data_IF_205155634064
#
_entry.id   IF_205155634064
#
_cell.length_a   1.000
_cell.length_b   1.000
_cell.length_c   1.000
_cell.angle_alpha   90.00
_cell.angle_beta   90.00
_cell.angle_gamma   90.00
#
_symmetry.space_group_name_H-M   'P 1'
#
loop_
_entity.id
_entity.type
_entity.pdbx_description
1 polymer ?
#
# COMPACT_ATOMS: atom_id res chain seq x y z
N UNK A 1 -20.12 13.08 -12.18
CA UNK A 1 -18.58 12.99 -10.40
C UNK A 1 -18.32 14.57 -10.55
N UNK A 2 -18.56 15.38 -10.04
CA UNK A 2 -18.45 16.52 -9.82
C UNK A 2 -16.86 16.23 -9.11
N UNK A 3 -15.91 17.17 -9.86
CA UNK A 3 -14.51 17.30 -9.68
C UNK A 3 -14.35 17.95 -8.40
N UNK A 4 -13.25 17.44 -7.46
CA UNK A 4 -12.43 18.57 -6.58
C UNK A 4 -12.72 19.93 -6.73
N UNK A 5 -13.69 20.80 -5.52
CA UNK A 5 -13.41 21.87 -5.78
C UNK A 5 -12.44 22.96 -5.27
N UNK A 6 -12.49 24.06 -4.64
CA UNK A 6 -12.02 24.98 -4.12
C UNK A 6 -11.42 24.79 -2.83
N UNK A 7 -12.57 24.02 -2.20
CA UNK A 7 -12.81 23.94 -0.61
C UNK A 7 -12.21 22.51 -0.47
N UNK A 8 -11.99 21.82 -1.20
CA UNK A 8 -11.44 20.14 -1.09
C UNK A 8 -10.08 20.74 -1.49
N UNK A 9 -9.22 21.91 -2.00
CA UNK A 9 -8.23 22.01 -2.36
C UNK A 9 -7.77 23.10 -1.03
N UNK A 10 -8.05 23.57 0.01
CA UNK A 10 -7.55 24.46 1.08
C UNK A 10 -7.18 24.05 2.58
N UNK A 11 -7.12 22.47 2.37
CA UNK A 11 -6.54 21.90 3.20
C UNK A 11 -4.71 22.26 2.62
N UNK A 12 -4.83 21.42 1.02
CA UNK A 12 -3.53 20.92 0.77
C UNK A 12 -2.57 22.18 0.07
N UNK A 13 -3.46 23.56 -0.09
CA UNK A 13 -2.81 24.24 -1.01
C UNK A 13 -3.08 26.00 -0.88
N UNK A 14 -1.78 26.45 -0.37
CA UNK A 14 -1.93 28.11 -0.18
C UNK A 14 -3.15 28.93 -1.17
N UNK A 15 -2.92 28.26 -2.02
CA UNK A 15 -4.10 29.45 -2.71
C UNK A 15 -5.09 28.21 -3.70
N UNK A 16 -6.54 27.55 -2.99
CA UNK A 16 -7.10 27.09 -3.80
C UNK A 16 -7.35 27.30 -4.97
N UNK A 17 -8.43 28.82 -4.93
CA UNK A 17 -9.04 28.91 -5.77
C UNK A 17 -7.84 29.18 -7.24
N UNK A 18 -7.08 29.85 -7.05
CA UNK A 18 -5.80 29.44 -7.91
C UNK A 18 -5.64 28.39 -8.68
N UNK A 19 -5.92 27.82 -7.94
CA UNK A 19 -5.44 25.95 -8.42
C UNK A 19 -6.55 25.88 -9.10
N UNK A 20 -7.97 25.60 -8.58
CA UNK A 20 -8.89 25.45 -8.93
C UNK A 20 -9.69 25.82 -10.38
N UNK A 21 -8.69 27.29 -10.66
CA UNK A 21 -9.23 28.34 -11.67
C UNK A 21 -8.30 27.56 -12.65
N UNK A 22 -6.99 27.27 -12.22
CA UNK A 22 -5.46 26.63 -13.45
C UNK A 22 -6.25 25.20 -13.84
N UNK A 23 -7.06 24.39 -12.99
CA UNK A 23 -7.22 23.08 -13.45
C UNK A 23 -8.48 23.18 -14.56
N UNK A 24 -9.43 24.52 -14.27
CA UNK A 24 -10.20 23.91 -15.75
C UNK A 24 -9.85 24.63 -16.92
N UNK A 25 -8.94 25.39 -16.86
CA UNK A 25 -8.29 26.35 -17.73
C UNK A 25 -7.51 25.58 -18.94
N UNK A 26 -6.31 24.50 -17.88
CA UNK A 26 -5.62 23.20 -19.00
C UNK A 26 -6.72 22.47 -19.06
N UNK A 27 -8.06 22.12 -18.14
CA UNK A 27 -8.72 20.85 -18.83
C UNK A 27 -9.31 21.25 -20.18
N UNK A 28 -10.08 22.63 -20.30
CA UNK A 28 -10.51 23.09 -21.00
C UNK A 28 -9.49 23.11 -22.68
N UNK A 29 -8.08 22.98 -22.45
CA UNK A 29 -6.90 23.21 -23.38
C UNK A 29 -7.01 21.99 -24.18
N UNK A 30 -6.31 22.15 -25.00
CA UNK A 30 -5.83 20.86 -25.72
C UNK A 30 -4.07 20.58 -25.53
N UNK A 31 -3.43 21.36 -24.57
CA UNK A 31 -2.33 20.91 -23.77
C UNK A 31 -2.68 19.80 -23.18
N UNK A 32 -1.49 18.84 -23.53
CA UNK A 32 -0.94 17.79 -22.50
C UNK A 32 -2.24 16.90 -22.65
N UNK A 33 -3.18 16.84 -23.65
CA UNK A 33 -4.40 15.67 -24.16
C UNK A 33 -5.53 16.85 -24.76
N UNK A 34 -6.42 15.71 -25.19
CA UNK A 34 -7.53 16.17 -25.64
C UNK A 34 -8.64 17.26 -24.74
N UNK A 35 -9.19 18.60 -25.30
CA UNK A 35 -9.84 19.90 -24.92
C UNK A 35 -11.07 18.71 -23.59
N UNK A 36 -11.15 19.24 -22.33
CA UNK A 36 -11.62 18.54 -22.19
C UNK A 36 -11.88 17.69 -20.79
N UNK A 37 -10.86 17.10 -21.08
CA UNK A 37 -10.18 15.37 -20.63
C UNK A 37 -9.34 16.10 -19.66
N UNK A 38 -9.35 14.95 -18.48
CA UNK A 38 -8.24 15.25 -17.47
C UNK A 38 -7.13 13.66 -18.36
N UNK A 39 -6.13 14.69 -17.92
CA UNK A 39 -4.57 13.49 -18.10
C UNK A 39 -3.97 13.62 -16.97
N UNK A 40 -2.82 12.31 -17.36
CA UNK A 40 -1.63 12.70 -16.30
C UNK A 40 -0.64 13.61 -16.75
N UNK A 41 -0.54 14.12 -17.98
CA UNK A 41 0.41 15.50 -18.74
C UNK A 41 -0.37 16.80 -18.27
N UNK A 42 -1.56 16.82 -18.22
CA UNK A 42 -2.28 18.24 -17.44
C UNK A 42 -1.76 18.22 -16.28
N UNK A 43 -2.32 16.79 -14.90
CA UNK A 43 -2.13 17.38 -14.04
C UNK A 43 -0.62 17.67 -13.68
N UNK A 44 0.50 17.56 -14.36
CA UNK A 44 2.04 18.16 -14.45
C UNK A 44 1.73 19.25 -14.67
N UNK A 45 0.99 19.95 -15.86
CA UNK A 45 1.17 20.93 -16.48
C UNK A 45 0.71 21.96 -15.13
N UNK A 46 -0.63 21.41 -14.45
CA UNK A 46 -1.09 22.34 -13.26
C UNK A 46 0.06 22.46 -12.24
N UNK A 47 1.20 21.50 -12.05
CA UNK A 47 1.77 21.70 -11.27
C UNK A 47 2.61 22.68 -11.14
N UNK A 48 3.04 22.34 -12.16
CA UNK A 48 4.11 23.39 -12.71
C UNK A 48 3.10 24.87 -13.09
N UNK A 49 2.45 25.13 -13.58
CA UNK A 49 1.67 26.56 -13.68
C UNK A 49 1.19 27.15 -12.59
N UNK A 50 0.75 25.74 -11.50
CA UNK A 50 -0.08 26.15 -9.82
C UNK A 50 1.59 27.23 -9.19
N UNK A 51 2.76 26.29 -9.08
CA UNK A 51 3.92 26.80 -9.03
C UNK A 51 4.38 28.27 -9.39
N UNK A 52 4.75 28.31 -11.20
CA UNK A 52 4.54 29.48 -11.74
C UNK A 52 4.15 30.58 -11.43
N UNK A 53 2.29 30.45 -11.03
CA UNK A 53 1.84 31.43 -10.51
C UNK A 53 1.74 31.76 -8.55
N UNK A 54 3.04 31.54 -8.32
CA UNK A 54 2.91 31.71 -7.01
C UNK A 54 2.26 30.83 -6.27
N UNK A 55 1.80 30.04 -6.45
CA UNK A 55 1.33 28.61 -5.19
C UNK A 55 1.98 27.57 -4.49
N UNK A 56 1.55 27.59 -3.46
CA UNK A 56 2.19 26.99 -2.90
C UNK A 56 1.51 25.58 -1.91
N UNK A 57 2.45 24.75 -1.15
CA UNK A 57 1.70 23.81 -0.59
C UNK A 57 1.79 24.01 0.72
N UNK A 58 0.54 23.49 1.29
CA UNK A 58 0.57 23.70 3.48
C UNK A 58 1.99 22.64 4.07
N UNK A 59 1.63 21.84 3.07
CA UNK A 59 2.41 20.82 4.15
C UNK A 59 3.41 20.07 3.66
N UNK A 60 4.49 21.20 3.05
CA UNK A 60 5.80 20.79 2.17
C UNK A 60 6.99 20.50 3.14
N UNK A 61 7.15 19.16 3.21
CA UNK A 61 8.30 18.09 3.70
C UNK A 61 8.04 17.18 4.34
N UNK A 62 6.24 17.19 4.54
CA UNK A 62 5.54 16.43 5.48
C UNK A 62 5.01 15.59 4.38
N UNK A 63 5.01 13.72 4.53
CA UNK A 63 4.43 13.27 4.09
C UNK A 63 3.23 12.75 4.70
N UNK A 64 2.18 12.75 3.47
CA UNK A 64 0.71 12.21 3.67
C UNK A 64 0.83 10.75 4.52
N UNK A 65 -0.30 10.40 4.97
CA UNK A 65 -0.13 8.72 5.22
C UNK A 65 0.09 8.04 3.68
N UNK A 66 -0.99 8.19 3.60
CA UNK A 66 -0.56 7.60 2.16
C UNK A 66 0.64 7.46 1.12
N UNK A 67 0.96 8.35 1.42
CA UNK A 67 3.05 8.50 1.07
C UNK A 67 3.64 7.95 1.92
N UNK A 68 3.31 7.94 2.98
CA UNK A 68 4.39 7.30 3.78
C UNK A 68 4.16 5.23 3.57
N UNK A 69 2.95 4.69 3.64
CA UNK A 69 2.25 3.72 3.43
C UNK A 69 2.83 3.30 1.84
N UNK A 70 3.03 4.26 0.72
CA UNK A 70 3.56 3.81 -0.38
C UNK A 70 4.98 3.75 -0.42
N UNK A 71 5.98 4.68 0.47
CA UNK A 71 7.05 4.38 1.31
C UNK A 71 7.72 2.82 1.03
N UNK A 72 6.68 2.38 1.71
CA UNK A 72 6.88 1.48 3.24
C UNK A 72 6.75 0.12 2.08
N UNK A 73 5.82 -0.08 1.60
CA UNK A 73 5.19 -0.76 0.07
C UNK A 73 6.27 -0.80 -0.69
N UNK A 74 6.95 0.31 -1.11
CA UNK A 74 7.97 0.38 -2.22
C UNK A 74 9.52 -0.50 -1.55
N UNK A 75 9.31 -0.13 -0.02
CA UNK A 75 10.98 -0.26 0.42
C UNK A 75 10.87 -2.13 0.65
N UNK A 76 9.76 -3.20 -0.01
CA UNK A 76 9.38 -3.92 0.63
C UNK A 76 10.17 -4.79 -0.78
N UNK A 77 10.81 -5.96 -0.49
CA UNK A 77 11.15 -7.35 -1.69
C UNK A 77 9.86 -7.92 -2.39
N UNK A 78 9.35 -7.48 -3.15
CA UNK A 78 8.10 -8.13 -3.48
C UNK A 78 8.29 -8.85 -5.09
N UNK A 79 8.33 -10.44 -4.95
CA UNK A 79 8.44 -11.52 -5.95
C UNK A 79 7.09 -12.60 -5.97
N UNK A 80 7.40 -13.27 -7.22
CA UNK A 80 6.47 -14.51 -7.02
C UNK A 80 7.38 -15.92 -6.03
N UNK A 81 6.41 -16.82 -6.41
CA UNK A 81 6.74 -17.61 -5.71
C UNK A 81 7.97 -18.61 -5.89
N UNK A 82 9.33 -17.85 -6.61
CA UNK A 82 9.62 -18.92 -7.17
C UNK A 82 11.57 -17.53 -7.74
N UNK A 83 10.47 -16.47 -6.41
CA UNK A 83 11.57 -15.15 -6.49
C UNK A 83 12.08 -14.36 -7.89
N UNK A 84 10.70 -14.14 -8.84
CA UNK A 84 10.68 -13.64 -10.15
C UNK A 84 9.94 -12.68 -9.89
N UNK A 85 10.70 -11.12 -10.36
CA UNK A 85 9.05 -9.91 -10.69
C UNK A 85 8.17 -10.13 -11.78
N UNK A 86 8.49 -10.70 -12.80
CA UNK A 86 6.86 -11.31 -14.15
C UNK A 86 6.13 -12.09 -13.03
N UNK A 87 5.18 -11.51 -12.93
CA UNK A 87 3.95 -12.30 -12.06
C UNK A 87 3.45 -13.01 -13.23
N UNK A 88 3.32 -11.96 -14.55
CA UNK A 88 2.12 -13.13 -15.70
C UNK A 88 3.09 -13.55 -16.71
N UNK A 89 2.53 -14.53 -16.79
CA UNK A 89 3.28 -15.51 -18.04
C UNK A 89 2.05 -16.44 -18.79
N UNK A 90 2.68 -17.20 -19.62
CA UNK A 90 2.05 -17.75 -20.72
C UNK A 90 0.84 -19.02 -19.92
N UNK A 91 1.33 -19.41 -18.67
CA UNK A 91 0.96 -20.03 -17.54
C UNK A 91 -0.07 -19.31 -16.81
N UNK A 92 -0.47 -18.24 -16.76
CA UNK A 92 -1.41 -17.42 -16.47
C UNK A 92 -0.68 -16.11 -15.44
N UNK A 93 -1.13 -15.67 -14.30
CA UNK A 93 -0.77 -15.04 -13.29
C UNK A 93 -0.73 -15.50 -12.19
N UNK A 94 0.57 -15.59 -11.68
CA UNK A 94 1.32 -15.83 -10.23
C UNK A 94 0.90 -14.64 -9.24
N UNK A 95 0.82 -15.47 -7.68
CA UNK A 95 0.29 -14.45 -6.83
C UNK A 95 2.40 -13.85 -6.64
N UNK A 96 1.97 -12.86 -6.45
CA UNK A 96 3.07 -11.51 -6.43
C UNK A 96 2.88 -11.00 -4.21
N UNK A 97 3.70 -11.12 -3.61
CA UNK A 97 3.45 -11.24 -1.89
C UNK A 97 4.97 -10.23 -1.90
N UNK A 98 5.24 -9.63 -0.85
CA UNK A 98 6.51 -9.51 -0.38
C UNK A 98 7.62 -10.67 0.32
N UNK A 99 7.99 -10.97 0.32
CA UNK A 99 9.42 -11.97 0.61
C UNK A 99 9.29 -12.67 2.07
N UNK A 100 9.24 -11.33 3.11
CA UNK A 100 8.85 -11.66 4.85
C UNK A 100 7.29 -12.56 4.23
N UNK A 101 6.16 -12.20 3.82
CA UNK A 101 4.94 -13.02 3.53
C UNK A 101 5.71 -14.24 3.20
N UNK A 102 6.12 -14.67 2.11
CA UNK A 102 6.93 -16.02 1.36
C UNK A 102 7.11 -16.62 2.81
N UNK A 103 8.10 -16.22 3.47
CA UNK A 103 8.74 -16.73 4.47
C UNK A 103 8.06 -17.18 5.41
N UNK A 104 6.83 -16.49 5.81
CA UNK A 104 6.11 -17.04 6.68
C UNK A 104 4.58 -18.20 6.10
N UNK A 105 4.82 -18.72 5.27
CA UNK A 105 4.31 -19.62 4.26
C UNK A 105 4.84 -20.44 4.74
N UNK A 106 3.72 -22.17 4.78
CA UNK A 106 4.65 -23.20 4.25
C UNK A 106 4.54 -23.56 2.24
N UNK A 107 5.17 -24.51 2.60
CA UNK A 107 5.65 -25.01 0.93
C UNK A 107 3.95 -25.30 0.20
N UNK A 108 3.12 -25.94 1.05
CA UNK A 108 1.62 -25.71 0.50
C UNK A 108 0.88 -24.84 0.70
N UNK A 109 0.85 -23.78 2.11
CA UNK A 109 0.67 -22.33 1.59
C UNK A 109 0.95 -21.80 0.48
N UNK A 110 2.01 -21.60 0.08
CA UNK A 110 2.54 -20.74 -1.13
C UNK A 110 2.28 -21.28 -2.13
N UNK A 111 2.01 -22.66 -2.56
CA UNK A 111 1.51 -23.75 -3.71
C UNK A 111 0.00 -23.41 -3.83
N UNK A 112 -0.57 -23.52 -2.75
CA UNK A 112 -2.27 -23.27 -2.74
C UNK A 112 -2.03 -21.53 -3.31
N UNK A 113 -1.96 -20.87 -2.28
CA UNK A 113 -2.03 -19.29 -2.98
C UNK A 113 -1.74 -18.87 -4.33
N UNK A 114 -0.21 -19.44 -4.93
CA UNK A 114 -0.35 -19.33 -6.38
C UNK A 114 -0.80 -20.19 -7.27
N UNK A 115 -1.40 -21.29 -6.70
CA UNK A 115 -2.40 -21.93 -7.88
C UNK A 115 -4.14 -21.45 -7.76
N UNK A 116 -4.33 -21.40 -6.77
CA UNK A 116 -5.56 -19.85 -6.81
C UNK A 116 -5.39 -18.60 -7.74
N UNK A 117 -4.48 -18.69 -7.63
CA UNK A 117 -3.97 -16.72 -8.52
C UNK A 117 -3.54 -17.85 -10.07
N UNK A 118 -3.27 -18.18 -10.64
CA UNK A 118 -3.08 -18.77 -11.71
C UNK A 118 -4.28 -19.26 -12.70
N UNK A 119 -5.20 -20.34 -11.59
CA UNK A 119 -6.23 -21.15 -12.00
C UNK A 119 -7.69 -19.85 -11.74
N UNK A 120 -7.08 -18.77 -12.05
CA UNK A 120 -8.72 -18.07 -11.74
C UNK A 120 -8.62 -16.75 -12.77
N UNK A 121 -9.86 -16.46 -13.24
CA UNK A 121 -10.08 -15.65 -14.80
C UNK A 121 -10.47 -14.65 -14.23
N UNK A 122 -10.91 -14.27 -13.64
CA UNK A 122 -11.20 -12.62 -12.72
C UNK A 122 -10.34 -11.43 -12.55
N UNK A 123 -10.17 -10.40 -13.04
CA UNK A 123 -9.16 -9.66 -12.66
C UNK A 123 -8.72 -9.38 -11.17
N UNK A 124 -9.55 -9.40 -10.07
CA UNK A 124 -9.28 -9.79 -8.91
C UNK A 124 -9.43 -11.08 -8.18
N UNK A 125 -8.17 -11.68 -7.76
CA UNK A 125 -8.91 -12.66 -7.07
C UNK A 125 -7.94 -12.68 -5.32
N UNK A 126 -8.74 -12.78 -4.61
CA UNK A 126 -8.19 -12.75 -3.13
C UNK A 126 -7.46 -13.60 -2.58
N UNK A 127 -6.63 -13.08 -1.68
CA UNK A 127 -5.29 -13.86 -1.13
C UNK A 127 -6.09 -15.02 -0.55
N UNK A 128 -5.30 -16.12 -0.50
CA UNK A 128 -5.35 -17.49 0.87
C UNK A 128 -5.77 -16.71 2.09
N UNK A 129 -6.06 -17.60 2.82
CA UNK A 129 -6.54 -16.72 4.53
C UNK A 129 -5.09 -16.83 4.81
N UNK A 130 -4.41 -18.04 4.70
CA UNK A 130 -2.78 -18.35 5.37
C UNK A 130 -2.10 -17.18 4.29
N UNK A 131 -2.07 -16.78 3.50
CA UNK A 131 -1.26 -15.81 2.42
C UNK A 131 -2.17 -13.73 2.89
N UNK A 132 -3.15 -14.09 3.59
CA UNK A 132 -3.59 -12.39 4.39
C UNK A 132 -2.83 -12.41 5.56
N UNK A 133 -2.83 -13.55 6.45
CA UNK A 133 -2.27 -13.57 7.70
C UNK A 133 -0.93 -13.29 7.50
N UNK A 134 -0.07 -14.43 6.71
CA UNK A 134 1.33 -13.75 6.67
C UNK A 134 1.86 -12.59 5.55
N UNK A 135 0.86 -11.58 5.50
CA UNK A 135 1.16 -9.97 5.02
C UNK A 135 0.71 -9.51 6.38
N UNK A 136 -0.48 -9.76 6.82
CA UNK A 136 -0.13 -8.98 8.22
C UNK A 136 0.85 -9.00 8.94
N UNK A 137 1.02 -10.52 9.34
CA UNK A 137 2.45 -10.73 10.62
C UNK A 137 3.97 -10.04 9.38
N UNK A 138 3.72 -10.03 8.11
CA UNK A 138 4.93 -9.39 7.82
C UNK A 138 4.96 -7.72 7.80
N UNK A 139 4.15 -7.58 7.55
CA UNK A 139 3.59 -5.63 8.09
C UNK A 139 4.06 -5.37 9.50
N UNK A 140 3.82 -6.34 10.45
CA UNK A 140 4.52 -5.83 11.49
C UNK A 140 5.96 -5.50 11.85
N UNK A 141 6.94 -6.40 10.72
CA UNK A 141 8.53 -6.06 10.92
C UNK A 141 8.58 -4.58 10.29
N UNK A 142 7.91 -4.60 9.08
CA UNK A 142 8.03 -2.84 8.68
C UNK A 142 7.66 -1.65 9.68
N UNK A 143 7.40 -2.00 10.34
CA UNK A 143 6.47 -0.99 10.98
C UNK A 143 7.43 -0.39 12.71
N UNK A 144 6.68 0.62 13.27
CA UNK A 144 7.75 1.09 14.54
C UNK A 144 6.85 0.15 15.72
N UNK A 145 7.56 -0.57 16.80
CA UNK A 145 7.23 -1.47 18.07
C UNK A 145 5.60 -0.87 18.60
N UNK A 146 5.42 0.40 18.46
CA UNK A 146 4.01 1.04 18.59
C UNK A 146 3.18 0.67 17.91
N UNK A 147 3.17 0.79 16.42
CA UNK A 147 2.20 0.25 15.55
C UNK A 147 2.24 -1.19 15.03
N UNK A 148 3.11 -2.30 15.63
CA UNK A 148 2.79 -3.34 15.28
C UNK A 148 2.41 -4.10 16.64
N UNK A 149 2.17 -3.28 17.78
CA UNK A 149 1.18 -3.84 18.85
C UNK A 149 0.09 -3.24 18.70
N UNK A 150 -0.15 -2.29 18.22
CA UNK A 150 -1.88 -1.69 17.44
C UNK A 150 -2.38 -2.79 16.55
N UNK A 151 -1.37 -3.41 15.41
CA UNK A 151 -1.99 -4.18 14.73
C UNK A 151 -2.10 -5.53 15.35
N UNK A 152 -1.41 -6.12 16.32
CA UNK A 152 -1.30 -7.52 16.73
C UNK A 152 -2.61 -7.32 17.71
N UNK A 153 -3.14 -6.18 18.08
CA UNK A 153 -4.37 -5.71 18.68
C UNK A 153 -5.48 -5.96 18.32
N UNK A 154 -5.54 -6.23 16.77
CA UNK A 154 -6.32 -6.54 15.64
C UNK A 154 -6.37 -8.11 14.97
N UNK A 155 -5.45 -8.72 15.62
CA UNK A 155 -5.19 -10.61 15.50
C UNK A 155 -5.44 -11.29 15.53
N UNK A 156 -6.53 -12.56 15.73
CA UNK A 156 -7.35 -13.41 16.46
C UNK A 156 -7.16 -14.64 16.19
N UNK A 157 -7.06 -15.32 17.17
CA UNK A 157 -7.07 -16.78 16.57
C UNK A 157 -5.31 -17.16 16.52
N UNK A 158 -4.79 -18.62 17.18
CA UNK A 158 -3.32 -18.69 17.27
C UNK A 158 -3.07 -18.79 15.92
N UNK A 159 -3.77 -19.31 14.40
CA UNK A 159 -3.07 -19.22 13.36
C UNK A 159 -2.03 -17.75 12.79
N UNK A 160 -2.84 -16.69 13.49
CA UNK A 160 -2.44 -14.89 13.13
C UNK A 160 -1.58 -14.63 14.28
N UNK A 161 -1.56 -15.48 15.68
CA UNK A 161 -0.89 -15.41 16.36
C UNK A 161 0.54 -15.60 16.16
N UNK A 162 0.61 -16.89 16.17
CA UNK A 162 2.03 -17.60 15.66
C UNK A 162 2.51 -17.00 14.60
N UNK A 163 2.06 -16.89 13.49
CA UNK A 163 2.68 -16.30 12.34
C UNK A 163 2.83 -14.63 12.52
N UNK A 164 2.30 -13.81 13.96
CA UNK A 164 2.94 -12.23 14.30
C UNK A 164 3.87 -12.46 14.57
N UNK A 165 4.14 -13.97 15.95
CA UNK A 165 5.34 -14.12 16.99
C UNK A 165 6.49 -14.53 15.72
N UNK A 166 6.21 -15.54 15.11
CA UNK A 166 7.27 -15.94 14.02
C UNK A 166 7.90 -14.58 13.03
N UNK A 167 7.24 -13.96 12.38
CA UNK A 167 7.63 -12.77 11.77
C UNK A 167 8.28 -11.96 12.84
N UNK A 168 8.16 -11.54 13.94
CA UNK A 168 9.04 -10.70 14.71
C UNK A 168 10.07 -11.62 15.63
N UNK A 169 10.07 -12.14 15.70
CA UNK A 169 11.57 -13.28 16.03
C UNK A 169 12.34 -14.10 14.81
N UNK A 170 12.09 -13.93 13.76
CA UNK A 170 12.97 -14.85 12.52
C UNK A 170 13.07 -13.79 11.62
N UNK A 171 12.03 -13.19 11.07
CA UNK A 171 12.39 -11.58 10.47
C UNK A 171 12.49 -10.07 10.85
N UNK A 172 12.07 -10.11 11.77
CA UNK A 172 12.08 -8.76 12.43
C UNK A 172 13.13 -8.94 13.47
N UNK A 173 12.89 -7.80 14.39
CA UNK A 173 14.28 -7.03 15.53
C UNK A 173 14.21 -8.39 16.85
N UNK A 174 12.78 -9.14 17.62
CA UNK A 174 12.82 -9.81 18.04
C UNK A 174 12.04 -8.67 19.37
N UNK A 175 11.55 -8.18 19.13
CA UNK A 175 11.50 -6.69 19.95
C UNK A 175 10.21 -7.52 20.94
N UNK A 176 10.81 -7.01 22.41
CA UNK A 176 10.20 -7.89 23.04
C UNK A 176 8.80 -7.29 23.74
N UNK A 177 8.80 -6.02 23.52
CA UNK A 177 7.13 -5.14 23.39
C UNK A 177 5.99 -5.85 22.97
N UNK A 178 6.77 -6.40 21.26
CA UNK A 178 5.46 -6.59 20.22
C UNK A 178 5.53 -8.06 20.56
N UNK A 179 6.20 -9.10 21.16
CA UNK A 179 6.41 -10.80 21.99
C UNK A 179 5.06 -10.87 22.63
N UNK A 180 5.30 -9.38 24.01
CA UNK A 180 4.46 -9.67 24.68
C UNK A 180 3.26 -8.75 24.29
N UNK A 181 3.12 -8.43 23.41
CA UNK A 181 1.66 -8.15 23.43
C UNK A 181 0.88 -9.12 21.92
N UNK A 182 2.00 -10.14 21.75
CA UNK A 182 0.67 -11.09 20.92
C UNK A 182 0.75 -12.21 21.99
N UNK A 183 1.59 -12.41 23.11
CA UNK A 183 1.41 -13.01 24.37
C UNK A 183 0.15 -12.49 25.12
N UNK A 184 -0.01 -11.08 25.60
CA UNK A 184 -1.38 -10.84 26.10
C UNK A 184 -2.07 -11.52 25.34
N UNK A 185 -2.60 -10.33 23.54
CA UNK A 185 -3.65 -10.80 22.65
C UNK A 185 -3.83 -12.12 22.92
N UNK A 186 -3.19 -13.26 23.17
CA UNK A 186 -3.00 -14.38 22.76
C UNK A 186 -4.41 -15.12 24.29
N UNK A 187 -4.12 -14.64 25.26
CA UNK A 187 -4.85 -14.77 26.38
C UNK A 187 -6.21 -13.94 26.41
N UNK A 188 -6.67 -13.06 25.66
CA UNK A 188 -7.41 -12.50 25.49
C UNK A 188 -9.06 -13.39 24.45
N UNK A 189 -8.33 -13.65 23.21
CA UNK A 189 -8.49 -14.48 22.59
C UNK A 189 -9.38 -16.04 22.81
#
# INVERSE_FOLDING_TARGET
MSGKSAEDYAEDYTDPELRARLKEEIKAGDRGGRPGQWSARKSQLLTHEYEAAGGGYRHEGERTKSQQHLREWGEQDWHTADGGDRARGSDGTRRYLPDAAWQLLSDEEKAATDTRKKGAEQQHVANTDAAKEARKAAELVDVKATEARERVGRMHGDSQLDRAEQAERDLGKGRTTVLRAIEEQRHRD
#
